data_IF_504713305538
#
_entry.id   IF_504713305538
#
_cell.length_a   1.000
_cell.length_b   1.000
_cell.length_c   1.000
_cell.angle_alpha   90.00
_cell.angle_beta   90.00
_cell.angle_gamma   90.00
#
_symmetry.space_group_name_H-M   'P 1'
#
loop_
_entity.id
_entity.type
_entity.pdbx_description
1 polymer ?
#
# COMPACT_ATOMS: atom_id res chain seq x y z
N UNK A 1 -17.31 4.31 -6.19
CA UNK A 1 -16.82 3.05 -6.51
C UNK A 1 -17.90 1.74 -6.27
N UNK A 2 -17.99 0.85 -6.98
CA UNK A 2 -18.82 -0.09 -6.47
C UNK A 2 -17.95 -0.92 -5.47
N UNK A 3 -18.70 -1.17 -4.12
CA UNK A 3 -18.27 -1.97 -3.30
C UNK A 3 -17.60 -3.27 -3.14
N UNK A 4 -17.87 -3.97 -4.01
CA UNK A 4 -17.80 -5.16 -4.25
C UNK A 4 -16.95 -6.17 -5.40
N UNK A 5 -15.26 -5.77 -5.09
CA UNK A 5 -14.82 -6.82 -5.41
C UNK A 5 -15.08 -8.88 -5.21
N UNK A 6 -15.63 -8.07 -5.28
CA UNK A 6 -16.26 -9.98 -4.77
C UNK A 6 -15.95 -11.21 -5.54
N UNK A 7 -15.86 -10.97 -6.74
CA UNK A 7 -15.43 -11.93 -7.66
C UNK A 7 -13.54 -12.07 -8.07
N UNK A 8 -12.81 -10.97 -7.41
CA UNK A 8 -11.71 -10.99 -8.06
C UNK A 8 -11.24 -10.01 -8.78
N UNK A 9 -12.14 -9.57 -8.97
CA UNK A 9 -12.36 -8.61 -10.09
C UNK A 9 -11.83 -6.50 -9.78
N UNK A 10 -11.34 -6.07 -9.96
CA UNK A 10 -10.63 -4.80 -10.00
C UNK A 10 -11.85 -3.40 -11.29
N UNK A 11 -12.41 -2.86 -10.66
CA UNK A 11 -12.80 -1.50 -12.06
C UNK A 11 -12.45 -0.43 -12.39
N UNK A 12 -12.87 -0.49 -13.51
CA UNK A 12 -12.23 0.72 -14.14
C UNK A 12 -13.17 1.31 -15.17
N UNK A 13 -13.15 2.67 -15.57
CA UNK A 13 -13.91 3.55 -16.61
C UNK A 13 -13.96 3.10 -17.66
N UNK A 14 -14.79 2.65 -18.46
CA UNK A 14 -15.43 3.03 -19.66
C UNK A 14 -14.40 4.48 -20.72
N UNK A 15 -14.33 4.21 -21.74
CA UNK A 15 -13.31 5.76 -22.41
C UNK A 15 -14.43 6.75 -21.73
N UNK A 16 -15.65 6.31 -22.00
CA UNK A 16 -16.68 7.71 -21.94
C UNK A 16 -16.57 7.92 -20.28
N UNK A 17 -16.09 7.80 -19.81
CA UNK A 17 -16.03 7.17 -18.45
C UNK A 17 -17.65 7.44 -17.60
N UNK A 18 -18.66 7.23 -18.17
CA UNK A 18 -20.14 6.65 -17.50
C UNK A 18 -20.27 5.31 -17.09
N UNK A 19 -19.59 4.21 -17.43
CA UNK A 19 -19.79 3.24 -16.69
C UNK A 19 -18.60 2.33 -16.45
N UNK A 20 -18.43 2.00 -14.83
CA UNK A 20 -17.75 0.72 -14.28
C UNK A 20 -17.30 -0.43 -15.66
N UNK A 21 -16.51 -0.63 -15.92
CA UNK A 21 -16.41 -1.94 -16.23
C UNK A 21 -15.29 -3.25 -15.33
N UNK A 22 -15.97 -4.50 -15.25
CA UNK A 22 -15.13 -5.29 -14.52
C UNK A 22 -14.09 -5.73 -15.10
N UNK A 23 -12.95 -5.62 -14.39
CA UNK A 23 -11.57 -6.28 -15.16
C UNK A 23 -10.88 -7.66 -14.07
N UNK A 24 -10.77 -8.55 -14.36
CA UNK A 24 -10.36 -9.84 -14.12
C UNK A 24 -9.09 -9.50 -13.80
N UNK A 25 -8.44 -10.37 -12.53
CA UNK A 25 -7.12 -10.10 -12.16
C UNK A 25 -6.02 -10.83 -12.66
N UNK A 26 -6.76 -11.93 -13.38
CA UNK A 26 -6.07 -12.96 -14.57
C UNK A 26 -5.55 -12.49 -15.76
N UNK A 27 -6.06 -11.30 -16.74
CA UNK A 27 -5.65 -10.24 -16.91
C UNK A 27 -4.72 -9.22 -16.87
N UNK A 28 -4.77 -8.91 -15.71
CA UNK A 28 -3.69 -7.66 -15.15
C UNK A 28 -2.29 -8.50 -14.46
N UNK A 29 -2.49 -9.86 -14.27
CA UNK A 29 -1.27 -10.90 -13.92
C UNK A 29 -0.62 -11.34 -15.26
N UNK A 30 -1.55 -11.40 -16.51
CA UNK A 30 -0.83 -12.12 -18.03
C UNK A 30 -0.03 -11.00 -18.37
N UNK A 31 -0.36 -9.22 -18.15
CA UNK A 31 0.34 -8.34 -18.67
C UNK A 31 1.45 -8.05 -18.24
N UNK A 32 1.79 -7.82 -16.49
CA UNK A 32 2.78 -7.49 -16.20
C UNK A 32 3.84 -8.61 -15.80
N UNK A 33 3.26 -10.03 -15.68
CA UNK A 33 4.13 -11.09 -15.44
C UNK A 33 5.24 -10.89 -14.32
N UNK A 34 6.22 -11.72 -14.19
CA UNK A 34 7.50 -11.65 -12.86
C UNK A 34 9.10 -11.31 -13.59
N UNK A 35 8.99 -10.27 -12.62
CA UNK A 35 8.99 -9.54 -11.26
C UNK A 35 8.54 -8.87 -11.49
N UNK A 36 6.94 -8.56 -10.80
CA UNK A 36 6.09 -7.74 -10.46
C UNK A 36 5.86 -6.90 -8.72
N UNK A 37 5.71 -6.16 -8.68
CA UNK A 37 5.00 -5.55 -6.98
C UNK A 37 3.58 -4.69 -7.60
N UNK A 38 2.67 -5.08 -7.12
CA UNK A 38 1.51 -4.27 -6.96
C UNK A 38 1.02 -3.83 -5.72
N UNK A 39 0.23 -2.79 -5.64
CA UNK A 39 -0.02 -1.86 -4.68
C UNK A 39 -1.78 -1.96 -4.78
N UNK A 40 -2.52 -1.92 -3.89
CA UNK A 40 -3.98 -1.89 -3.63
C UNK A 40 -4.28 -0.96 -2.82
N UNK A 41 -4.90 0.36 -2.98
CA UNK A 41 -4.81 1.06 -2.06
C UNK A 41 -6.89 1.49 -2.14
N UNK A 42 -7.32 0.68 -1.78
CA UNK A 42 -9.00 0.60 -2.13
C UNK A 42 -9.50 -0.45 -1.14
N UNK A 43 -11.15 -0.13 -0.86
CA UNK A 43 -12.01 -0.79 -0.22
C UNK A 43 -11.61 -2.08 -0.57
N UNK A 44 -11.79 -3.29 0.57
CA UNK A 44 -11.56 -4.45 0.44
C UNK A 44 -10.70 -5.07 -0.33
N UNK A 45 -9.46 -4.38 -0.24
CA UNK A 45 -8.28 -4.90 -1.35
C UNK A 45 -7.37 -5.59 -1.16
N UNK A 46 -7.60 -6.80 0.48
CA UNK A 46 -7.33 -8.16 0.59
C UNK A 46 -7.99 -9.28 -0.04
N UNK A 47 -9.42 -8.82 -0.94
CA UNK A 47 -9.87 -9.41 -1.73
C UNK A 47 -9.15 -9.51 -3.34
N UNK A 48 -8.81 -8.79 -3.69
CA UNK A 48 -7.73 -8.72 -4.58
C UNK A 48 -6.40 -9.89 -4.64
N UNK A 49 -5.91 -9.55 -3.52
CA UNK A 49 -4.80 -10.43 -3.18
C UNK A 49 -5.11 -12.01 -3.07
N UNK A 50 -5.91 -12.00 -2.18
CA UNK A 50 -6.83 -13.72 -2.68
C UNK A 50 -6.99 -14.42 -3.61
N UNK A 51 -7.25 -13.42 -4.89
CA UNK A 51 -7.85 -13.51 -5.87
C UNK A 51 -6.20 -13.87 -6.89
N UNK A 52 -5.03 -12.93 -6.24
CA UNK A 52 -4.11 -13.75 -7.10
C UNK A 52 -3.65 -14.96 -6.32
N UNK A 53 -3.24 -15.38 -5.46
CA UNK A 53 -3.19 -16.12 -4.87
C UNK A 53 -3.60 -17.65 -4.92
N UNK A 54 -5.12 -17.59 -5.60
CA UNK A 54 -5.93 -18.61 -5.85
C UNK A 54 -5.29 -18.87 -7.01
N UNK A 55 -5.51 -17.90 -8.02
CA UNK A 55 -4.70 -17.71 -9.57
C UNK A 55 -3.64 -18.87 -9.78
N UNK A 56 -2.48 -18.33 -8.97
CA UNK A 56 -1.24 -18.70 -8.94
C UNK A 56 -1.48 -20.36 -8.16
N UNK A 57 -2.36 -20.82 -7.28
CA UNK A 57 -2.26 -21.78 -6.85
C UNK A 57 -3.05 -23.01 -8.35
N UNK A 58 -3.97 -22.37 -8.93
CA UNK A 58 -4.02 -22.74 -9.84
C UNK A 58 -3.06 -23.01 -11.10
N UNK A 59 -2.36 -22.33 -11.16
CA UNK A 59 -1.61 -22.41 -12.48
C UNK A 59 -0.25 -23.34 -12.01
N UNK A 60 -0.19 -23.39 -11.07
CA UNK A 60 1.11 -24.51 -9.88
C UNK A 60 0.48 -26.06 -10.23
N UNK A 61 -0.71 -26.26 -10.02
CA UNK A 61 -1.02 -27.43 -10.05
C UNK A 61 -1.40 -27.67 -11.70
N UNK A 62 -1.66 -26.86 -12.43
CA UNK A 62 -2.04 -27.30 -13.95
C UNK A 62 -0.69 -27.31 -14.64
N UNK A 63 0.62 -26.47 -14.59
CA UNK A 63 1.67 -26.20 -15.43
C UNK A 63 2.70 -26.18 -14.53
N UNK A 64 2.27 -27.36 -13.24
CA UNK A 64 4.39 -27.14 -12.52
C UNK A 64 4.34 -25.92 -11.63
N UNK A 65 5.55 -26.16 -11.22
CA UNK A 65 5.80 -24.67 -10.29
C UNK A 65 6.32 -23.82 -11.01
N UNK A 66 5.46 -22.86 -10.92
CA UNK A 66 5.89 -21.20 -11.50
C UNK A 66 6.43 -20.60 -10.44
N UNK A 67 7.48 -20.04 -10.15
CA UNK A 67 8.62 -19.08 -9.70
C UNK A 67 7.47 -18.03 -9.09
N UNK A 68 6.21 -17.44 -8.36
CA UNK A 68 5.93 -16.33 -8.63
C UNK A 68 6.95 -14.79 -7.49
N UNK A 69 7.46 -14.59 -8.49
CA UNK A 69 8.46 -13.41 -8.15
C UNK A 69 7.08 -12.11 -8.05
N UNK A 70 6.38 -12.32 -7.22
CA UNK A 70 5.27 -11.18 -7.51
C UNK A 70 5.12 -10.39 -5.99
N UNK A 71 5.01 -9.15 -5.49
CA UNK A 71 4.87 -8.76 -3.92
C UNK A 71 3.65 -8.23 -3.95
N UNK A 72 2.52 -8.41 -3.35
CA UNK A 72 1.88 -7.79 -3.29
C UNK A 72 1.20 -6.59 -2.16
N UNK A 73 0.87 -5.72 -2.21
CA UNK A 73 0.30 -5.02 -0.62
C UNK A 73 -1.12 -4.68 -1.00
N UNK A 74 -1.41 -4.87 -0.16
CA UNK A 74 -2.68 -4.26 0.15
C UNK A 74 -3.20 -3.67 1.35
N UNK A 75 -3.86 -2.22 1.09
CA UNK A 75 -4.38 -1.46 1.85
C UNK A 75 -4.96 -1.40 3.30
N UNK A 76 -6.21 -2.52 2.90
CA UNK A 76 -7.22 -3.16 4.50
C UNK A 76 -7.35 -4.61 3.87
N UNK A 77 -8.59 -4.95 5.20
CA UNK A 77 -9.02 -6.32 4.94
C UNK A 77 -9.92 -6.15 4.35
N UNK A 78 -10.51 -7.77 3.97
CA UNK A 78 -11.71 -7.89 2.80
C UNK A 78 -12.91 -7.39 3.08
N UNK A 79 -13.37 -7.22 4.90
CA UNK A 79 -14.16 -6.37 4.82
C UNK A 79 -14.16 -5.02 5.45
N UNK A 80 -13.02 -4.23 5.45
CA UNK A 80 -12.92 -3.03 5.73
C UNK A 80 -13.13 -2.31 4.77
N UNK A 81 -13.01 -1.23 5.14
CA UNK A 81 -13.31 0.16 3.87
C UNK A 81 -12.32 1.07 4.93
N UNK A 82 -11.54 1.48 3.84
CA UNK A 82 -10.53 2.95 4.76
C UNK A 82 -10.90 3.84 5.13
N UNK A 83 -10.55 4.70 6.66
CA UNK A 83 -11.06 5.61 6.82
C UNK A 83 -11.59 6.98 5.43
N UNK A 84 -12.66 7.37 5.92
CA UNK A 84 -13.47 8.26 5.00
C UNK A 84 -13.50 9.44 5.57
N UNK A 85 -12.63 9.47 6.43
CA UNK A 85 -12.83 11.23 7.35
C UNK A 85 -11.82 12.42 6.77
N UNK A 86 -12.35 13.19 6.44
CA UNK A 86 -11.47 14.30 5.68
C UNK A 86 -10.12 14.77 6.39
N UNK A 87 -9.73 13.96 7.82
CA UNK A 87 -8.67 14.55 8.32
C UNK A 87 -7.45 13.33 7.56
N UNK A 88 -8.19 12.40 6.92
CA UNK A 88 -7.37 11.22 6.22
C UNK A 88 -7.29 11.32 4.76
N UNK A 89 -6.03 11.87 4.46
CA UNK A 89 -5.97 12.15 2.66
C UNK A 89 -6.69 10.64 2.44
N UNK A 90 -7.32 10.55 1.25
CA UNK A 90 -8.05 9.45 0.78
C UNK A 90 -6.96 8.42 0.04
N UNK A 91 -5.57 8.95 -0.08
CA UNK A 91 -4.63 7.85 -0.65
C UNK A 91 -3.18 7.82 0.76
N UNK A 92 -4.15 7.32 2.13
CA UNK A 92 -3.50 7.74 3.22
C UNK A 92 -2.33 5.70 2.99
N UNK A 93 -2.63 4.95 2.58
CA UNK A 93 -2.10 4.09 2.50
C UNK A 93 -0.55 4.06 1.57
N UNK A 94 -0.81 4.68 0.01
CA UNK A 94 0.56 5.07 -0.63
C UNK A 94 0.94 6.45 -0.29
N UNK A 95 0.38 7.11 0.36
CA UNK A 95 0.89 8.46 1.01
C UNK A 95 2.09 8.15 1.88
N UNK A 96 1.82 7.08 3.06
CA UNK A 96 2.49 6.52 4.06
C UNK A 96 3.15 5.65 4.03
N UNK A 97 2.98 4.92 2.45
CA UNK A 97 4.45 4.33 2.41
C UNK A 97 5.35 5.03 0.97
N UNK A 98 5.06 5.78 0.78
CA UNK A 98 5.95 7.25 -0.03
C UNK A 98 6.44 8.00 0.98
N UNK A 99 5.87 8.83 2.00
CA UNK A 99 6.68 9.48 2.65
C UNK A 99 5.69 9.46 4.54
N UNK A 100 6.83 8.15 4.95
CA UNK A 100 6.58 7.73 6.15
C UNK A 100 7.01 8.07 7.33
N UNK A 101 7.31 9.83 7.45
CA UNK A 101 7.34 10.25 8.83
C UNK A 101 7.12 11.72 9.09
N UNK A 102 5.83 11.72 9.15
CA UNK A 102 5.74 12.79 9.88
C UNK A 102 4.27 13.32 10.18
N UNK A 103 3.06 12.41 9.92
CA UNK A 103 2.00 12.19 10.21
C UNK A 103 1.38 11.50 11.42
N UNK A 104 2.01 11.30 12.27
CA UNK A 104 1.77 10.16 13.53
C UNK A 104 1.43 11.42 14.66
N UNK A 105 1.57 12.61 14.39
CA UNK A 105 1.11 13.95 15.01
C UNK A 105 0.05 13.75 15.68
N UNK A 106 -1.20 14.09 14.94
CA UNK A 106 -3.13 13.92 15.63
C UNK A 106 -3.23 13.25 16.50
N UNK A 107 -2.39 11.57 16.58
CA UNK A 107 -2.93 10.79 17.40
C UNK A 107 -1.75 10.74 18.86
N UNK A 108 -0.74 12.02 18.97
CA UNK A 108 0.01 12.08 20.30
C UNK A 108 -0.91 13.09 21.01
N UNK A 109 -0.43 13.31 22.59
CA UNK A 109 -0.70 13.96 23.46
C UNK A 109 -0.58 15.56 22.73
N UNK A 110 0.18 15.42 21.76
CA UNK A 110 0.98 16.76 21.77
C UNK A 110 -0.43 17.44 20.57
N UNK A 111 -1.17 16.96 20.05
CA UNK A 111 -2.35 17.36 19.57
C UNK A 111 -2.66 18.85 19.60
N UNK A 112 -2.99 19.16 20.96
CA UNK A 112 -3.51 20.51 21.10
C UNK A 112 -2.28 21.45 21.27
N UNK A 113 -1.36 21.28 21.37
CA UNK A 113 0.05 22.08 21.29
C UNK A 113 0.89 22.33 19.73
N UNK A 114 0.60 21.38 19.21
CA UNK A 114 1.45 21.19 17.79
C UNK A 114 0.60 21.56 16.48
N UNK A 115 0.94 22.96 16.23
CA UNK A 115 -0.21 23.30 14.67
C UNK A 115 0.91 22.20 13.68
N UNK A 116 0.15 21.30 13.19
CA UNK A 116 -0.10 20.37 11.98
C UNK A 116 0.52 21.35 10.02
N UNK A 117 0.75 22.95 10.72
CA UNK A 117 0.79 23.22 10.01
C UNK A 117 2.52 23.73 9.80
N UNK A 118 3.08 23.44 10.79
CA UNK A 118 4.76 23.33 11.34
C UNK A 118 5.33 21.96 10.23
N UNK A 119 4.33 20.31 10.16
CA UNK A 119 5.27 19.87 9.49
C UNK A 119 5.47 19.75 8.27
N UNK A 120 4.54 20.16 7.83
CA UNK A 120 4.63 20.99 6.25
C UNK A 120 5.80 21.78 5.66
N UNK A 121 6.22 22.99 7.18
CA UNK A 121 7.35 23.48 6.76
C UNK A 121 8.80 23.35 7.98
N UNK A 122 8.93 21.60 8.26
CA UNK A 122 10.38 21.15 8.27
C UNK A 122 11.29 21.54 7.79
N UNK A 123 12.24 22.55 7.79
CA UNK A 123 13.51 22.37 6.92
C UNK A 123 13.81 21.77 6.93
N UNK A 124 14.67 22.04 5.45
CA UNK A 124 15.84 20.62 5.37
C UNK A 124 15.67 19.87 3.94
N UNK A 125 16.06 18.70 3.87
CA UNK A 125 15.84 17.70 2.64
C UNK A 125 16.01 16.65 2.79
N UNK A 126 15.70 15.92 2.45
CA UNK A 126 15.64 14.38 3.30
C UNK A 126 16.89 13.46 2.07
N UNK A 127 17.71 13.89 1.96
CA UNK A 127 18.97 14.19 0.98
C UNK A 127 19.97 14.49 2.19
N UNK A 128 19.60 15.41 2.83
CA UNK A 128 20.76 16.46 3.22
C UNK A 128 21.26 15.93 4.50
N UNK A 129 22.39 15.47 5.36
CA UNK A 129 22.49 15.22 6.31
C UNK A 129 23.11 15.83 7.37
N UNK A 130 22.77 16.95 7.39
CA UNK A 130 22.64 18.41 7.82
C UNK A 130 21.72 19.20 8.45
N UNK A 131 20.56 18.15 7.76
CA UNK A 131 19.25 19.02 8.44
C UNK A 131 18.15 18.02 9.00
N UNK A 132 17.26 18.69 9.88
CA UNK A 132 16.68 18.01 11.03
C UNK A 132 15.49 17.09 9.71
N UNK A 133 15.34 16.87 8.92
CA UNK A 133 14.37 16.41 7.88
C UNK A 133 15.27 15.10 7.49
N UNK A 134 16.24 15.02 7.44
CA UNK A 134 16.66 14.26 7.36
C UNK A 134 17.27 13.20 8.56
N UNK A 135 17.71 14.03 9.68
CA UNK A 135 17.54 13.04 10.58
C UNK A 135 16.30 12.18 11.51
N UNK A 136 15.36 12.51 11.14
CA UNK A 136 14.14 12.28 11.75
C UNK A 136 13.87 10.92 10.38
N UNK A 137 14.16 11.60 9.27
CA UNK A 137 13.80 10.25 8.00
C UNK A 137 14.99 9.38 8.66
N UNK A 138 15.97 9.11 8.91
CA UNK A 138 16.92 8.38 9.22
C UNK A 138 16.51 7.94 10.12
N UNK A 139 16.42 8.05 11.33
CA UNK A 139 15.81 7.61 12.51
C UNK A 139 14.41 6.39 12.27
N UNK A 140 14.02 6.85 11.74
CA UNK A 140 12.57 6.21 10.81
C UNK A 140 12.95 5.06 10.60
N UNK A 141 14.00 5.37 9.84
CA UNK A 141 14.60 4.11 8.67
C UNK A 141 15.30 2.83 9.50
N UNK A 142 15.94 3.59 10.54
CA UNK A 142 17.00 3.08 11.31
C UNK A 142 15.56 2.03 12.81
N UNK A 143 14.61 2.49 12.36
CA UNK A 143 13.76 1.88 13.41
C UNK A 143 12.69 0.81 13.05
N UNK A 144 12.53 0.96 11.74
CA UNK A 144 11.85 -0.04 10.48
C UNK A 144 12.40 -1.10 10.25
N UNK A 145 13.92 -0.79 9.68
CA UNK A 145 14.67 -1.60 9.31
C UNK A 145 15.32 -2.89 10.78
N UNK A 146 15.51 -1.93 12.12
CA UNK A 146 15.67 -3.14 13.35
C UNK A 146 14.38 -3.79 13.39
N UNK A 147 13.18 -3.17 13.18
CA UNK A 147 11.60 -4.10 13.49
C UNK A 147 11.42 -4.72 12.37
N UNK A 148 11.73 -5.06 10.87
CA UNK A 148 11.77 -5.88 10.12
C UNK A 148 13.38 -7.01 10.80
N UNK A 149 14.58 -6.94 10.86
CA UNK A 149 15.46 -7.58 10.53
C UNK A 149 14.95 -8.60 12.21
N UNK A 150 14.22 -8.20 13.07
CA UNK A 150 13.83 -8.62 14.39
C UNK A 150 12.98 -9.76 14.47
N UNK A 151 11.90 -9.26 13.39
CA UNK A 151 10.11 -9.75 13.32
C UNK A 151 10.47 -10.89 12.00
N UNK A 152 11.34 -10.91 11.33
CA UNK A 152 10.90 -11.09 9.75
C UNK A 152 12.13 -12.82 9.84
N UNK A 153 11.86 -14.03 9.53
CA UNK A 153 12.99 -14.92 9.56
C UNK A 153 14.32 -14.33 8.74
N UNK A 154 15.06 -14.41 8.77
CA UNK A 154 16.40 -14.84 7.88
C UNK A 154 15.79 -16.05 7.06
N UNK A 155 15.95 -15.34 5.44
CA UNK A 155 15.83 -16.38 4.16
C UNK A 155 16.87 -17.13 3.98
N UNK A 156 16.48 -18.55 4.07
CA UNK A 156 17.47 -20.19 3.63
C UNK A 156 17.74 -19.86 2.27
#
# INVERSE_FOLDING_TARGET
>A
MPKTIANGEIWLFNKSYTQYNSLPISYLDSWLKTPSIYVFDCSAARMIVNSFVKLHDWTTLSFGPSMMDCILMAACEAHEIPPQSAEFLVDFFIYDLLNSSYKFCPRTLLHEFIDYSLIDKISGRQTDRKTFLWELNWIFTAVTDTTAWNVLPLGE
#
